data_IF_797507185313
#
_entry.id   IF_797507185313
#
_cell.length_a   1.000
_cell.length_b   1.000
_cell.length_c   1.000
_cell.angle_alpha   90.00
_cell.angle_beta   90.00
_cell.angle_gamma   90.00
#
_symmetry.space_group_name_H-M   'P 1'
#
loop_
_entity.id
_entity.type
_entity.pdbx_description
1 polymer ?
#
# COMPACT_ATOMS: atom_id res chain seq x y z
N UNK A 1 0.56 14.69 -77.82
CA UNK A 1 -0.44 14.47 -77.60
C UNK A 1 -0.87 13.23 -78.13
N UNK A 2 -2.01 12.83 -77.47
CA UNK A 2 -2.47 11.51 -78.21
C UNK A 2 -1.41 9.65 -77.72
N UNK A 3 -2.16 8.82 -77.37
CA UNK A 3 -3.43 8.59 -76.70
C UNK A 3 -3.24 6.63 -76.91
N UNK A 4 -4.09 6.16 -76.15
CA UNK A 4 -4.37 4.15 -76.33
C UNK A 4 -3.48 3.52 -76.38
N UNK A 5 -3.95 2.57 -74.82
CA UNK A 5 -3.37 1.04 -74.20
C UNK A 5 -3.79 -0.01 -75.13
N UNK A 6 -3.87 -1.41 -74.70
CA UNK A 6 -3.66 -1.87 -73.64
C UNK A 6 -2.95 -3.67 -73.50
N UNK A 7 -3.12 -4.05 -72.22
CA UNK A 7 -2.70 -5.39 -72.10
C UNK A 7 -1.94 -6.16 -71.79
N UNK A 8 -1.62 -6.76 -70.82
CA UNK A 8 -2.40 -7.98 -70.16
C UNK A 8 -2.44 -8.42 -68.64
N UNK A 9 -3.05 -9.15 -68.48
CA UNK A 9 -3.37 -10.90 -67.94
C UNK A 9 -3.73 -10.71 -66.88
N UNK A 10 -4.94 -12.10 -67.18
CA UNK A 10 -5.67 -12.29 -66.72
C UNK A 10 -5.26 -13.51 -65.73
N UNK A 11 -5.47 -13.23 -63.64
CA UNK A 11 -5.49 -14.02 -62.79
C UNK A 11 -6.55 -14.65 -62.33
N UNK A 12 -6.92 -15.52 -62.29
CA UNK A 12 -7.62 -16.79 -61.96
C UNK A 12 -7.88 -16.53 -60.11
N UNK A 13 -8.57 -16.23 -59.82
CA UNK A 13 -9.33 -16.71 -57.98
C UNK A 13 -10.45 -17.62 -58.38
N UNK A 14 -10.34 -18.75 -57.58
CA UNK A 14 -11.52 -19.28 -57.02
C UNK A 14 -12.26 -18.66 -55.95
N UNK A 15 -13.81 -19.07 -56.50
CA UNK A 15 -14.52 -18.78 -55.87
C UNK A 15 -15.10 -20.09 -54.97
N UNK A 16 -14.64 -19.62 -53.46
CA UNK A 16 -15.22 -20.79 -52.34
C UNK A 16 -16.48 -19.92 -51.84
N UNK A 17 -17.82 -20.69 -51.93
CA UNK A 17 -18.81 -19.75 -51.04
C UNK A 17 -18.90 -21.20 -49.52
N UNK A 18 -18.47 -20.37 -48.80
CA UNK A 18 -18.63 -20.83 -47.45
C UNK A 18 -19.78 -20.15 -46.69
N UNK A 19 -20.99 -21.16 -46.41
CA UNK A 19 -22.14 -20.63 -45.58
C UNK A 19 -21.91 -20.65 -44.07
N UNK A 20 -22.03 -19.34 -43.64
CA UNK A 20 -21.82 -18.65 -42.01
C UNK A 20 -23.22 -18.73 -41.37
N UNK A 21 -23.66 -20.03 -40.48
CA UNK A 21 -24.64 -19.86 -39.80
C UNK A 21 -24.60 -18.10 -38.47
N UNK A 22 -25.85 -17.87 -37.74
CA UNK A 22 -25.80 -16.65 -37.27
C UNK A 22 -25.42 -17.00 -36.22
N UNK A 23 -23.97 -16.56 -35.59
CA UNK A 23 -23.82 -17.07 -34.08
C UNK A 23 -24.69 -15.82 -33.43
N UNK A 24 -25.22 -16.65 -32.18
CA UNK A 24 -26.06 -15.72 -31.21
C UNK A 24 -25.16 -14.95 -30.18
N UNK A 25 -25.43 -13.82 -29.89
CA UNK A 25 -24.86 -12.64 -28.96
C UNK A 25 -25.05 -13.61 -27.62
N UNK A 26 -23.83 -14.33 -26.93
CA UNK A 26 -23.90 -14.21 -25.39
C UNK A 26 -22.81 -12.89 -24.71
N UNK A 27 -23.97 -12.31 -24.63
CA UNK A 27 -22.57 -11.76 -23.37
C UNK A 27 -22.02 -11.79 -22.65
N UNK A 28 -20.39 -11.85 -22.89
CA UNK A 28 -19.58 -11.91 -22.40
C UNK A 28 -19.70 -10.49 -21.08
N UNK A 29 -19.68 -10.45 -19.85
CA UNK A 29 -19.87 -9.49 -18.80
C UNK A 29 -18.37 -10.05 -18.14
N UNK A 30 -17.48 -8.84 -18.11
CA UNK A 30 -15.60 -8.80 -17.36
C UNK A 30 -16.33 -9.70 -16.29
N UNK A 31 -15.76 -10.74 -16.01
CA UNK A 31 -15.61 -11.43 -14.24
C UNK A 31 -14.39 -10.09 -13.82
N UNK A 32 -15.26 -9.32 -13.11
CA UNK A 32 -14.20 -8.80 -11.84
C UNK A 32 -13.28 -9.68 -11.39
N UNK A 33 -12.38 -9.80 -11.50
CA UNK A 33 -11.63 -10.30 -10.26
C UNK A 33 -11.44 -10.14 -8.59
N UNK A 34 -12.00 -10.83 -8.03
CA UNK A 34 -12.45 -10.16 -7.06
C UNK A 34 -11.20 -10.75 -6.05
N UNK A 35 -10.16 -9.95 -5.85
CA UNK A 35 -8.98 -10.33 -5.07
C UNK A 35 -9.21 -10.75 -3.49
N UNK A 36 -9.80 -12.17 -3.80
CA UNK A 36 -9.67 -12.85 -2.23
C UNK A 36 -8.66 -12.13 -1.76
N UNK A 37 -8.95 -11.55 -0.52
CA UNK A 37 -8.44 -11.43 1.12
C UNK A 37 -8.36 -12.52 1.30
N UNK A 38 -7.37 -13.24 1.57
CA UNK A 38 -7.42 -13.93 2.55
C UNK A 38 -7.03 -14.09 3.79
N UNK A 39 -8.08 -13.76 4.40
CA UNK A 39 -8.65 -14.13 5.61
C UNK A 39 -9.53 -15.86 5.54
N UNK A 40 -9.42 -16.17 6.00
CA UNK A 40 -9.81 -17.63 6.03
C UNK A 40 -11.48 -17.48 6.29
N UNK A 41 -12.40 -17.42 5.25
CA UNK A 41 -14.09 -17.41 5.75
C UNK A 41 -14.51 -18.51 6.61
N UNK A 42 -14.70 -18.42 7.74
CA UNK A 42 -15.26 -19.74 8.81
C UNK A 42 -14.12 -20.98 9.04
N UNK A 43 -13.00 -20.93 9.34
CA UNK A 43 -12.46 -21.93 9.44
C UNK A 43 -13.46 -22.56 10.42
N UNK A 44 -14.06 -23.65 10.46
CA UNK A 44 -14.65 -24.74 10.88
C UNK A 44 -13.67 -25.00 11.77
N UNK A 45 -13.86 -25.95 13.26
CA UNK A 45 -13.61 -25.97 14.17
C UNK A 45 -12.84 -27.53 13.72
N UNK A 46 -11.45 -27.61 13.86
CA UNK A 46 -10.78 -29.33 13.53
C UNK A 46 -11.61 -30.34 14.52
N UNK A 47 -12.48 -31.20 13.26
CA UNK A 47 -13.16 -32.41 13.54
C UNK A 47 -12.56 -32.97 14.67
N UNK A 48 -13.54 -33.83 15.80
CA UNK A 48 -12.57 -34.71 16.44
C UNK A 48 -12.95 -36.46 15.71
N UNK A 49 -11.96 -36.73 16.51
CA UNK A 49 -11.21 -38.34 15.55
C UNK A 49 -12.62 -39.45 16.20
N UNK A 50 -13.49 -40.15 15.71
CA UNK A 50 -14.63 -41.41 16.40
C UNK A 50 -13.53 -42.33 15.23
N UNK A 51 -12.76 -43.12 16.29
CA UNK A 51 -11.84 -44.30 15.61
C UNK A 51 -12.70 -45.69 16.27
N UNK A 52 -12.57 -46.76 15.11
CA UNK A 52 -12.70 -47.81 14.80
C UNK A 52 -12.27 -48.81 15.35
N UNK A 53 -12.52 -49.80 15.76
CA UNK A 53 -11.71 -51.50 16.14
C UNK A 53 -10.93 -51.63 15.48
N UNK A 54 -11.41 -51.56 13.96
CA UNK A 54 -10.45 -52.30 13.02
C UNK A 54 -9.22 -51.16 13.12
N UNK A 55 -9.16 -49.98 13.50
CA UNK A 55 -7.80 -48.94 13.37
C UNK A 55 -8.29 -48.02 12.80
N UNK A 56 -9.33 -47.97 11.87
CA UNK A 56 -9.78 -46.15 11.28
C UNK A 56 -10.38 -45.84 11.96
N UNK A 57 -10.88 -44.14 11.45
CA UNK A 57 -11.33 -43.15 11.86
C UNK A 57 -12.31 -42.17 10.93
N UNK A 58 -12.99 -42.05 11.88
CA UNK A 58 -14.01 -41.05 10.99
C UNK A 58 -13.23 -39.50 11.70
N UNK A 59 -13.53 -38.58 10.95
CA UNK A 59 -13.36 -37.07 11.53
C UNK A 59 -14.45 -36.64 11.67
N UNK A 60 -15.48 -36.22 13.06
CA UNK A 60 -16.61 -36.31 13.11
C UNK A 60 -16.78 -34.35 13.93
N UNK A 61 -17.72 -33.97 13.44
CA UNK A 61 -17.59 -32.33 14.35
C UNK A 61 -18.33 -32.92 15.63
N UNK A 62 -19.16 -33.70 15.67
CA UNK A 62 -20.11 -34.27 16.74
C UNK A 62 -20.45 -35.54 17.06
N UNK A 63 -20.64 -36.67 17.96
CA UNK A 63 -21.54 -37.05 17.94
C UNK A 63 -22.42 -37.64 18.95
N UNK A 64 -23.32 -38.29 18.94
CA UNK A 64 -24.34 -39.03 20.00
C UNK A 64 -24.78 -40.63 20.24
N UNK A 65 -24.04 -41.17 21.13
CA UNK A 65 -25.19 -42.65 21.27
C UNK A 65 -26.89 -42.22 21.00
N UNK A 66 -26.84 -43.37 20.49
CA UNK A 66 -28.88 -43.47 20.44
C UNK A 66 -28.71 -45.37 20.67
N UNK A 67 -28.96 -45.28 21.24
CA UNK A 67 -29.46 -47.20 21.66
C UNK A 67 -27.88 -47.61 21.57
N UNK A 68 -28.50 -48.93 20.51
CA UNK A 68 -27.10 -49.42 20.16
C UNK A 68 -26.31 -48.85 19.18
N UNK A 69 -26.66 -47.81 18.68
CA UNK A 69 -26.25 -46.72 17.47
C UNK A 69 -25.36 -45.28 18.07
N UNK A 70 -24.54 -45.02 17.12
CA UNK A 70 -23.56 -43.84 17.46
C UNK A 70 -24.01 -43.18 15.77
N UNK A 71 -24.56 -41.69 16.23
CA UNK A 71 -25.01 -40.84 15.30
C UNK A 71 -23.84 -39.83 15.12
N UNK A 72 -23.36 -39.72 14.17
CA UNK A 72 -22.08 -38.42 13.85
C UNK A 72 -22.55 -37.56 12.68
N UNK A 73 -21.71 -36.37 13.17
CA UNK A 73 -21.84 -35.38 12.00
C UNK A 73 -20.45 -35.60 10.85
N UNK A 74 -20.05 -36.24 10.02
CA UNK A 74 -19.57 -36.43 9.14
C UNK A 74 -18.39 -34.79 8.88
N UNK A 75 -17.53 -34.79 8.68
CA UNK A 75 -16.83 -33.53 8.30
C UNK A 75 -16.67 -33.49 7.12
N UNK A 76 -16.33 -34.44 6.69
CA UNK A 76 -15.80 -34.92 5.28
C UNK A 76 -16.94 -35.07 4.25
N UNK A 77 -18.20 -35.59 5.16
CA UNK A 77 -18.92 -35.57 3.92
C UNK A 77 -20.42 -34.43 4.77
N UNK A 78 -19.93 -33.70 5.49
CA UNK A 78 -20.94 -32.40 5.74
C UNK A 78 -22.36 -33.22 6.21
N UNK A 79 -22.63 -34.17 6.31
CA UNK A 79 -24.20 -34.88 6.91
C UNK A 79 -23.93 -35.62 8.23
N UNK A 80 -25.03 -36.07 8.42
CA UNK A 80 -25.35 -37.17 9.46
C UNK A 80 -25.38 -38.05 9.38
N UNK A 81 -24.51 -38.91 9.74
CA UNK A 81 -24.29 -40.32 9.72
C UNK A 81 -24.44 -41.56 11.19
N UNK A 82 -24.83 -42.85 10.66
CA UNK A 82 -25.16 -43.37 11.79
C UNK A 82 -24.30 -44.93 11.44
N UNK A 83 -23.70 -45.17 12.84
CA UNK A 83 -22.38 -46.51 13.08
C UNK A 83 -23.26 -47.60 14.05
N UNK A 84 -23.39 -48.34 14.05
CA UNK A 84 -23.35 -49.85 15.19
C UNK A 84 -22.26 -48.86 16.43
N UNK A 85 -22.69 -48.98 17.60
CA UNK A 85 -21.89 -48.21 18.76
C UNK A 85 -20.68 -49.34 19.19
N UNK A 86 -20.81 -50.75 19.28
CA UNK A 86 -19.95 -51.51 18.93
C UNK A 86 -18.86 -51.87 18.24
N UNK A 87 -18.92 -51.24 16.77
CA UNK A 87 -17.93 -51.37 16.39
C UNK A 87 -16.28 -49.76 16.66
N UNK A 88 -16.79 -48.99 17.52
CA UNK A 88 -15.99 -48.00 17.86
C UNK A 88 -15.22 -48.27 18.72
N UNK A 89 -14.25 -47.97 18.77
CA UNK A 89 -13.11 -48.32 19.56
C UNK A 89 -13.18 -46.43 21.22
N UNK A 90 -14.21 -46.75 21.90
CA UNK A 90 -14.44 -45.85 23.04
C UNK A 90 -13.23 -45.45 23.60
N UNK A 91 -11.84 -46.24 23.85
CA UNK A 91 -11.08 -46.35 24.32
C UNK A 91 -10.16 -45.67 23.83
N UNK A 92 -9.72 -45.48 22.48
CA UNK A 92 -8.79 -44.89 21.52
C UNK A 92 -9.27 -43.84 21.13
N UNK A 93 -11.06 -43.41 20.75
CA UNK A 93 -11.57 -42.31 21.08
C UNK A 93 -11.50 -40.75 22.14
N UNK A 94 -11.68 -41.34 22.84
CA UNK A 94 -11.41 -40.43 24.42
C UNK A 94 -10.04 -40.39 24.42
N UNK A 95 -9.27 -41.37 24.10
CA UNK A 95 -7.59 -40.99 24.33
C UNK A 95 -6.96 -40.07 23.57
N UNK A 96 -7.63 -40.14 22.08
CA UNK A 96 -7.44 -39.03 21.01
C UNK A 96 -7.87 -37.93 20.91
N UNK A 97 -9.18 -37.84 21.86
CA UNK A 97 -10.00 -36.36 22.24
C UNK A 97 -9.29 -35.38 23.11
N UNK A 98 -8.57 -36.53 24.72
CA UNK A 98 -7.91 -36.20 25.20
C UNK A 98 -6.33 -35.18 24.71
N UNK A 99 -5.68 -35.75 23.84
CA UNK A 99 -4.50 -35.32 23.33
C UNK A 99 -4.53 -34.21 22.41
N UNK A 100 -5.78 -34.19 21.67
CA UNK A 100 -6.08 -33.14 20.94
C UNK A 100 -6.32 -31.69 21.75
N UNK A 101 -6.87 -32.46 23.16
CA UNK A 101 -7.07 -31.07 23.86
C UNK A 101 -6.55 -30.32 24.27
N UNK A 102 -5.27 -31.34 24.83
CA UNK A 102 -4.01 -30.76 25.54
C UNK A 102 -2.84 -30.10 24.00
N UNK A 103 -2.95 -30.82 23.32
CA UNK A 103 -1.91 -30.39 22.58
C UNK A 103 -2.79 -28.61 22.08
N UNK A 104 -4.30 -28.46 21.84
CA UNK A 104 -4.67 -27.59 21.23
C UNK A 104 -4.62 -26.61 22.48
N UNK A 105 -4.54 -26.44 23.89
CA UNK A 105 -5.06 -26.10 25.00
C UNK A 105 -2.76 -25.19 24.81
N UNK A 106 -1.76 -26.28 24.35
CA UNK A 106 -0.97 -25.72 24.71
C UNK A 106 -0.30 -24.88 23.78
N UNK A 107 -0.65 -25.08 22.54
CA UNK A 107 -1.16 -24.63 20.97
C UNK A 107 -1.46 -22.78 21.54
N UNK A 108 -2.98 -22.65 21.80
CA UNK A 108 -2.99 -21.28 22.98
C UNK A 108 -2.29 -20.69 23.36
N UNK A 109 -1.54 -21.64 24.38
CA UNK A 109 -1.01 -21.12 25.60
C UNK A 109 -0.03 -20.46 24.64
N UNK A 110 0.47 -20.95 23.51
CA UNK A 110 1.97 -20.10 23.19
C UNK A 110 1.63 -19.09 21.65
N UNK A 111 0.30 -19.28 21.57
CA UNK A 111 -0.56 -18.04 20.57
C UNK A 111 -0.39 -16.84 21.85
N UNK A 112 -0.61 -16.71 22.96
CA UNK A 112 -1.23 -16.43 24.13
C UNK A 112 0.21 -15.70 24.32
N UNK A 113 1.43 -16.29 24.54
CA UNK A 113 2.79 -15.83 25.52
C UNK A 113 3.42 -15.39 23.85
N UNK A 114 3.18 -15.76 22.21
CA UNK A 114 3.77 -14.83 21.59
C UNK A 114 2.84 -13.19 21.31
N UNK A 115 1.51 -13.54 21.47
CA UNK A 115 0.88 -12.29 21.79
C UNK A 115 1.40 -11.15 22.57
N UNK A 116 1.11 -11.62 24.01
CA UNK A 116 2.22 -10.88 25.32
C UNK A 116 3.95 -10.61 25.03
N UNK A 117 4.29 -11.06 24.05
CA UNK A 117 5.65 -11.05 23.92
C UNK A 117 5.67 -10.02 22.76
N UNK A 118 4.83 -10.30 21.95
CA UNK A 118 4.42 -8.84 20.72
C UNK A 118 4.41 -7.51 21.68
N UNK A 119 3.07 -7.47 22.21
CA UNK A 119 2.71 -6.51 22.78
C UNK A 119 3.60 -6.12 23.64
N UNK A 120 4.44 -6.80 24.51
CA UNK A 120 5.53 -6.44 25.66
C UNK A 120 6.57 -5.63 25.19
N UNK A 121 7.27 -6.24 23.56
CA UNK A 121 8.13 -5.70 23.19
C UNK A 121 7.62 -4.27 22.23
N UNK A 122 6.17 -4.28 21.97
CA UNK A 122 5.77 -2.61 21.39
C UNK A 122 5.56 -2.21 22.35
N UNK A 123 5.57 -2.22 23.70
CA UNK A 123 6.11 -1.31 24.65
C UNK A 123 7.32 -0.67 25.04
N UNK A 124 8.02 -1.79 25.10
CA UNK A 124 9.64 -1.67 25.81
C UNK A 124 10.04 -0.64 24.36
N UNK A 125 10.04 -0.16 23.37
CA UNK A 125 10.61 0.47 22.32
C UNK A 125 10.70 2.09 22.68
N UNK A 126 9.82 2.33 23.68
CA UNK A 126 10.00 3.97 23.18
C UNK A 126 9.55 4.82 24.51
N UNK A 127 10.74 5.77 24.64
CA UNK A 127 10.82 7.08 25.52
C UNK A 127 12.24 7.24 25.20
N UNK A 128 12.87 6.67 24.91
CA UNK A 128 14.69 7.21 25.11
C UNK A 128 15.74 6.99 23.90
N UNK A 129 14.88 7.36 22.26
CA UNK A 129 15.50 7.10 20.96
C UNK A 129 16.68 8.49 21.38
N UNK A 130 17.87 8.33 21.94
CA UNK A 130 18.31 9.44 21.18
C UNK A 130 19.40 9.60 19.69
N UNK A 131 18.66 10.59 19.23
CA UNK A 131 19.11 11.59 18.57
C UNK A 131 20.41 12.09 17.79
N UNK A 132 20.90 12.76 19.23
CA UNK A 132 22.19 13.76 19.34
C UNK A 132 22.83 13.64 20.74
N UNK A 133 24.09 14.29 21.18
CA UNK A 133 24.04 13.54 22.18
C UNK A 133 23.28 14.49 23.53
N UNK A 134 22.77 13.65 24.34
CA UNK A 134 21.85 14.89 25.62
C UNK A 134 20.54 14.65 24.80
N UNK A 135 20.17 14.79 23.57
CA UNK A 135 18.94 14.82 22.96
C UNK A 135 18.17 13.38 22.30
N UNK A 136 16.41 13.65 23.03
CA UNK A 136 15.87 12.69 22.48
C UNK A 136 15.08 13.09 21.89
N UNK A 137 14.58 11.65 20.99
CA UNK A 137 13.04 12.55 20.05
C UNK A 137 11.49 12.36 20.85
N UNK A 138 11.07 13.00 20.60
CA UNK A 138 9.55 12.62 21.49
C UNK A 138 8.75 11.93 21.27
N UNK A 139 7.85 11.53 22.20
CA UNK A 139 7.53 9.99 22.20
C UNK A 139 5.73 10.44 20.58
N UNK A 140 5.75 11.77 20.62
CA UNK A 140 4.47 12.18 20.09
C UNK A 140 4.96 11.73 17.89
N UNK A 141 3.90 11.51 17.93
CA UNK A 141 3.43 10.91 16.49
C UNK A 141 4.54 12.29 15.45
N UNK A 142 4.75 12.21 14.46
CA UNK A 142 5.38 13.07 13.66
C UNK A 142 6.02 13.38 13.49
N UNK A 143 7.09 14.27 11.88
CA UNK A 143 8.15 14.69 11.64
C UNK A 143 9.06 15.30 12.19
N UNK A 144 10.23 14.93 12.78
CA UNK A 144 11.12 16.40 13.26
C UNK A 144 12.28 16.49 12.62
N UNK A 145 12.70 17.54 13.02
CA UNK A 145 14.18 18.06 11.94
C UNK A 145 15.12 18.28 13.53
N UNK A 146 16.40 17.70 12.96
CA UNK A 146 17.63 17.98 14.13
C UNK A 146 18.36 19.53 12.87
N UNK A 147 17.62 20.51 13.83
CA UNK A 147 18.77 21.73 13.27
C UNK A 147 20.15 21.97 14.00
N UNK A 148 20.91 21.52 14.17
CA UNK A 148 22.31 21.55 14.68
C UNK A 148 21.91 20.74 16.42
N UNK A 149 21.40 22.19 17.25
CA UNK A 149 21.16 20.87 18.62
C UNK A 149 19.86 21.35 19.10
N UNK A 150 18.55 21.49 17.99
CA UNK A 150 17.79 22.10 18.05
C UNK A 150 17.11 20.97 17.71
N UNK A 151 15.64 20.39 17.82
CA UNK A 151 14.89 19.49 17.43
C UNK A 151 13.42 20.48 17.18
N UNK A 152 13.33 20.00 15.99
CA UNK A 152 11.74 20.65 16.09
C UNK A 152 10.64 20.35 15.36
N UNK A 153 9.52 19.86 15.91
CA UNK A 153 8.53 19.45 14.91
C UNK A 153 7.97 20.11 13.75
N UNK A 154 8.10 19.31 12.41
CA UNK A 154 7.48 20.13 10.97
C UNK A 154 5.98 20.06 11.47
N UNK A 155 5.50 20.74 10.48
CA UNK A 155 3.69 21.32 10.67
C UNK A 155 4.02 20.73 9.00
N UNK A 156 2.86 20.21 9.03
CA UNK A 156 2.09 19.60 7.67
C UNK A 156 1.55 21.05 6.80
N UNK A 157 1.89 21.28 5.42
CA UNK A 157 1.07 22.49 4.93
C UNK A 157 0.00 21.37 3.80
N UNK A 158 -0.94 22.01 2.98
CA UNK A 158 -1.37 21.44 2.11
C UNK A 158 -1.04 21.82 1.23
N UNK A 159 -0.57 21.03 -0.35
CA UNK A 159 -0.44 21.47 -1.46
C UNK A 159 -1.92 20.99 -2.02
N UNK A 160 -2.15 21.90 -3.41
CA UNK A 160 -3.07 22.05 -4.28
C UNK A 160 -2.27 21.60 -5.56
N UNK A 161 -3.20 20.90 -6.01
CA UNK A 161 -3.32 20.83 -7.73
C UNK A 161 -4.31 21.15 -8.07
N UNK A 162 -3.61 21.97 -9.53
CA UNK A 162 -3.93 23.16 -10.26
C UNK A 162 -4.26 23.01 -12.18
N UNK A 163 -4.76 22.87 -12.62
CA UNK A 163 -5.03 22.54 -14.08
C UNK A 163 -3.82 23.93 -14.92
N UNK A 164 -3.20 23.71 -15.99
CA UNK A 164 -2.68 24.60 -16.53
C UNK A 164 -3.27 25.29 -17.62
N UNK A 165 -3.98 26.16 -17.36
CA UNK A 165 -5.48 26.99 -18.68
C UNK A 165 -4.53 27.24 -19.89
N UNK A 166 -3.54 26.99 -20.12
CA UNK A 166 -3.38 26.93 -21.67
C UNK A 166 -3.52 26.00 -22.78
N UNK A 167 -4.04 25.24 -22.56
CA UNK A 167 -4.03 24.03 -23.72
C UNK A 167 -5.89 23.35 -23.59
N UNK A 168 -6.57 24.26 -23.30
CA UNK A 168 -7.92 23.84 -23.15
C UNK A 168 -8.88 24.26 -24.27
N UNK A 169 -8.32 24.44 -25.21
CA UNK A 169 -9.15 25.04 -26.62
C UNK A 169 -8.57 24.31 -27.94
N UNK A 170 -8.25 22.96 -27.91
CA UNK A 170 -7.99 22.49 -29.26
C UNK A 170 -8.94 21.10 -29.25
N UNK A 171 -10.20 21.32 -28.61
CA UNK A 171 -11.18 19.91 -28.80
C UNK A 171 -12.18 20.27 -29.79
N UNK A 172 -12.33 20.14 -31.36
CA UNK A 172 -13.52 19.64 -31.86
C UNK A 172 -12.98 18.03 -32.52
N UNK A 173 -13.97 16.73 -32.21
CA UNK A 173 -13.84 16.11 -32.74
C UNK A 173 -13.05 14.45 -32.53
N UNK A 174 -13.34 14.43 -31.07
CA UNK A 174 -13.34 12.92 -30.69
C UNK A 174 -14.06 12.09 -29.63
N UNK A 175 -15.06 11.11 -29.58
CA UNK A 175 -15.79 10.85 -28.50
C UNK A 175 -15.40 10.70 -26.82
N UNK A 176 -14.41 10.69 -26.42
CA UNK A 176 -13.82 10.15 -25.32
C UNK A 176 -12.77 11.24 -24.94
N UNK A 177 -13.33 12.45 -24.25
CA UNK A 177 -12.31 13.27 -23.20
C UNK A 177 -11.69 12.57 -22.41
N UNK A 178 -10.28 12.22 -22.98
CA UNK A 178 -8.70 12.19 -21.83
C UNK A 178 -8.68 13.01 -21.88
N UNK A 179 -8.68 14.37 -21.20
CA UNK A 179 -8.49 15.76 -21.55
C UNK A 179 -7.06 15.68 -20.94
N UNK A 180 -6.17 15.72 -22.38
CA UNK A 180 -4.87 15.99 -22.19
C UNK A 180 -4.21 17.32 -21.14
N UNK A 181 -3.84 16.93 -20.28
CA UNK A 181 -3.95 18.54 -19.18
C UNK A 181 -2.15 18.47 -18.44
N UNK A 182 -1.62 19.21 -17.82
CA UNK A 182 -0.22 19.52 -16.96
C UNK A 182 -0.94 19.44 -15.77
N UNK A 183 -0.99 19.25 -14.91
CA UNK A 183 -1.23 19.72 -13.52
C UNK A 183 -0.25 20.11 -12.88
N UNK A 184 -0.04 21.33 -12.16
CA UNK A 184 0.94 21.54 -10.95
C UNK A 184 0.53 20.88 -9.54
N UNK A 185 1.37 20.83 -8.73
CA UNK A 185 0.82 20.23 -7.53
C UNK A 185 1.76 21.49 -6.81
N UNK A 186 1.39 22.45 -5.95
CA UNK A 186 1.91 23.97 -5.21
C UNK A 186 1.31 24.33 -4.17
N UNK A 187 2.03 24.26 -3.07
CA UNK A 187 1.77 25.04 -1.50
C UNK A 187 1.84 26.34 -2.15
N UNK A 188 0.82 27.34 -1.41
CA UNK A 188 0.36 28.85 -1.21
C UNK A 188 1.83 29.16 -0.57
N UNK A 189 1.93 30.57 -0.56
CA UNK A 189 3.43 31.49 0.05
C UNK A 189 4.52 31.54 -0.67
N UNK A 190 5.17 32.28 -0.58
CA UNK A 190 6.76 32.30 -1.24
C UNK A 190 7.87 31.56 -0.44
N UNK A 191 7.19 31.07 0.74
CA UNK A 191 8.11 30.77 1.96
C UNK A 191 7.66 30.32 2.44
N UNK A 192 8.51 29.00 2.98
CA UNK A 192 7.78 27.76 4.29
C UNK A 192 7.81 29.12 5.57
N UNK A 193 6.94 28.53 6.66
CA UNK A 193 7.06 29.20 7.95
C UNK A 193 8.19 29.01 8.65
N UNK A 194 8.41 27.21 8.44
CA UNK A 194 10.11 26.84 9.11
C UNK A 194 11.02 27.31 8.37
N UNK A 195 11.94 28.21 8.87
CA UNK A 195 13.57 28.46 8.53
C UNK A 195 14.69 26.90 8.78
N UNK A 196 15.35 26.25 8.57
CA UNK A 196 16.21 25.84 8.79
C UNK A 196 17.73 26.36 8.28
N UNK A 197 18.54 26.56 9.23
CA UNK A 197 20.08 27.10 8.90
C UNK A 197 21.38 25.79 8.96
N UNK A 198 20.91 25.02 9.06
CA UNK A 198 21.56 23.50 8.74
C UNK A 198 21.70 23.33 6.99
N UNK A 199 22.86 23.08 6.37
CA UNK A 199 22.14 23.05 4.98
C UNK A 199 22.20 21.34 4.76
N UNK A 200 23.28 20.29 6.13
CA UNK A 200 22.76 19.05 5.89
C UNK A 200 21.84 18.26 6.96
N UNK A 201 20.60 19.43 7.01
CA UNK A 201 19.42 18.68 8.12
C UNK A 201 19.16 17.29 8.30
N UNK A 202 19.30 16.46 9.20
CA UNK A 202 18.74 15.42 9.36
C UNK A 202 17.14 15.26 9.71
N UNK A 203 16.63 14.17 9.20
CA UNK A 203 14.97 14.11 9.82
C UNK A 203 14.50 13.05 10.53
N UNK A 204 13.54 13.16 11.48
CA UNK A 204 13.40 11.91 12.40
C UNK A 204 11.75 11.64 12.04
N UNK A 205 11.01 10.32 11.98
CA UNK A 205 9.59 10.68 11.94
C UNK A 205 9.25 9.35 12.92
N UNK A 206 8.54 9.62 13.41
CA UNK A 206 7.54 8.56 14.32
C UNK A 206 6.26 8.24 13.67
N UNK A 207 5.78 7.11 13.65
CA UNK A 207 4.80 6.76 12.68
C UNK A 207 3.73 6.04 13.45
N UNK A 208 2.56 6.52 13.74
CA UNK A 208 1.35 6.19 14.45
C UNK A 208 1.19 4.46 14.41
N UNK A 209 1.44 3.79 13.07
CA UNK A 209 1.00 2.79 12.32
C UNK A 209 2.15 1.67 12.36
N UNK A 210 3.84 2.44 12.82
CA UNK A 210 4.51 1.78 12.42
C UNK A 210 4.95 1.32 11.09
N UNK A 211 4.04 1.24 9.95
CA UNK A 211 4.50 1.60 8.83
C UNK A 211 5.47 2.51 8.03
N UNK A 212 6.34 1.45 7.25
CA UNK A 212 7.78 2.16 7.11
C UNK A 212 6.93 3.25 5.47
N UNK A 213 7.54 5.12 5.79
CA UNK A 213 7.08 5.80 4.97
C UNK A 213 7.92 5.91 3.68
N UNK A 214 7.23 6.06 2.41
CA UNK A 214 8.31 6.52 1.40
C UNK A 214 8.47 7.50 1.19
N UNK A 215 9.53 8.71 1.55
CA UNK A 215 9.48 9.59 1.70
C UNK A 215 10.55 9.95 0.24
N UNK A 216 10.74 11.27 -0.42
CA UNK A 216 11.34 11.65 -1.15
C UNK A 216 11.21 13.67 -0.56
N UNK A 217 12.37 13.97 -1.14
CA UNK A 217 12.68 15.13 -0.50
C UNK A 217 12.84 16.28 -1.89
N UNK A 218 12.28 16.96 -1.88
CA UNK A 218 12.07 17.84 -3.28
C UNK A 218 12.28 19.52 -3.42
N UNK A 219 12.80 19.78 -4.09
CA UNK A 219 13.19 21.40 -3.96
C UNK A 219 12.15 22.04 -4.69
N UNK A 220 11.25 23.05 -3.78
CA UNK A 220 10.20 23.48 -4.72
C UNK A 220 10.80 24.69 -5.67
N UNK A 221 10.17 25.10 -7.04
CA UNK A 221 9.85 26.03 -7.26
C UNK A 221 8.98 27.19 -7.20
N UNK A 222 10.03 28.53 -6.51
CA UNK A 222 9.05 29.44 -5.83
C UNK A 222 8.79 30.17 -7.32
N UNK A 223 6.98 29.99 -7.76
CA UNK A 223 6.95 31.54 -8.80
C UNK A 223 6.07 31.44 -8.81
N UNK A 224 5.38 33.17 -8.81
CA UNK A 224 3.78 33.59 -8.57
C UNK A 224 3.45 33.50 -7.35
N UNK A 225 4.09 33.84 -6.91
CA UNK A 225 3.76 33.51 -5.22
C UNK A 225 3.09 32.39 -4.46
N UNK A 226 3.60 30.97 -5.22
CA UNK A 226 3.43 29.74 -4.94
C UNK A 226 4.81 28.86 -5.21
N UNK A 227 4.81 28.05 -4.24
CA UNK A 227 5.94 26.86 -3.89
C UNK A 227 5.61 25.85 -5.09
N UNK A 228 5.82 25.53 -6.36
CA UNK A 228 5.74 24.25 -6.79
C UNK A 228 6.77 22.95 -7.00
N UNK A 229 5.70 21.80 -6.41
CA UNK A 229 6.69 20.29 -6.12
C UNK A 229 6.28 19.64 -7.17
N UNK A 230 5.76 19.64 -8.16
CA UNK A 230 5.40 18.49 -9.08
C UNK A 230 4.93 19.05 -10.05
N UNK A 231 4.93 18.18 -11.39
CA UNK A 231 4.37 18.82 -12.45
C UNK A 231 4.00 17.48 -12.70
N UNK A 232 2.31 16.96 -13.41
CA UNK A 232 1.93 15.69 -13.63
C UNK A 232 1.11 15.86 -15.26
N UNK A 233 1.87 15.47 -16.00
CA UNK A 233 1.64 15.91 -17.70
C UNK A 233 0.95 14.24 -17.95
N UNK A 234 -0.59 14.81 -18.62
CA UNK A 234 -1.52 13.50 -19.02
C UNK A 234 -0.96 13.40 -20.40
N UNK A 235 -0.86 12.75 -21.33
CA UNK A 235 -1.12 12.84 -22.74
C UNK A 235 -2.48 11.61 -23.30
N UNK A 236 -2.45 12.33 -24.20
CA UNK A 236 -3.53 11.99 -25.34
C UNK A 236 -3.97 10.07 -25.23
N UNK A 237 -2.30 9.41 -24.92
CA UNK A 237 -2.89 8.04 -24.95
C UNK A 237 -2.89 7.60 -23.50
N UNK A 238 -3.56 8.47 -22.78
CA UNK A 238 -3.57 8.57 -21.29
C UNK A 238 -2.37 7.98 -20.13
N UNK A 239 -1.44 7.84 -20.89
CA UNK A 239 0.04 7.88 -20.23
C UNK A 239 -0.22 9.54 -19.39
N UNK A 240 0.51 9.01 -18.17
CA UNK A 240 1.21 10.07 -16.85
C UNK A 240 2.50 10.33 -16.92
N UNK A 241 3.11 11.05 -17.06
CA UNK A 241 4.89 11.94 -16.98
C UNK A 241 4.78 12.89 -15.38
N UNK A 242 5.09 12.33 -14.49
CA UNK A 242 5.59 13.10 -13.18
C UNK A 242 7.24 13.36 -13.57
N UNK A 243 6.68 14.70 -12.76
CA UNK A 243 8.49 15.41 -12.75
C UNK A 243 8.30 16.43 -11.71
N UNK A 244 9.50 15.70 -10.80
CA UNK A 244 9.70 16.39 -9.27
C UNK A 244 11.30 16.83 -10.01
N UNK A 245 12.07 17.67 -8.77
CA UNK A 245 13.45 18.33 -8.48
C UNK A 245 13.40 17.55 -7.14
N UNK A 246 13.52 15.96 -7.64
CA UNK A 246 14.24 15.39 -6.11
C UNK A 246 15.26 16.00 -5.89
N UNK A 247 16.03 15.78 -4.18
CA UNK A 247 16.80 15.02 -4.00
C UNK A 247 17.45 14.01 -2.86
N UNK A 248 18.15 13.59 -3.09
CA UNK A 248 18.53 12.14 -2.83
C UNK A 248 18.33 12.24 -0.87
N UNK A 249 17.64 11.35 -0.49
CA UNK A 249 17.27 11.00 1.02
C UNK A 249 17.47 9.64 0.99
N UNK A 250 17.94 9.32 2.03
CA UNK A 250 18.49 7.92 2.83
C UNK A 250 17.39 7.77 3.98
N UNK A 251 16.97 6.13 3.73
CA UNK A 251 16.20 5.89 4.93
C UNK A 251 17.01 4.99 5.77
N UNK A 252 16.62 5.25 7.19
CA UNK A 252 16.58 3.94 8.05
C UNK A 252 16.31 4.21 9.07
N UNK A 253 15.62 2.98 9.15
CA UNK A 253 14.35 2.44 10.57
C UNK A 253 15.72 2.61 11.49
N UNK A 254 15.24 3.13 12.51
CA UNK A 254 15.94 3.21 14.32
C UNK A 254 15.56 2.27 15.11
N UNK A 255 14.00 1.90 14.92
CA UNK A 255 12.95 1.18 15.62
C UNK A 255 11.98 0.84 15.21
N UNK A 256 10.96 -0.24 15.99
CA UNK A 256 9.53 -0.52 15.44
C UNK A 256 8.97 0.94 15.26
N UNK A 257 8.87 1.48 14.04
CA UNK A 257 7.94 2.60 13.95
C UNK A 257 8.56 4.16 14.04
N UNK A 258 10.25 3.99 14.03
CA UNK A 258 10.68 5.23 14.08
C UNK A 258 12.10 5.43 13.03
N UNK A 259 11.39 6.40 11.98
CA UNK A 259 12.70 6.49 10.78
C UNK A 259 13.61 7.79 11.17
N UNK A 260 14.78 7.48 10.20
CA UNK A 260 15.77 8.28 10.19
C UNK A 260 15.88 8.53 8.71
N UNK A 261 15.92 10.04 8.20
CA UNK A 261 16.33 10.52 6.74
C UNK A 261 17.52 11.47 6.92
N UNK A 262 18.49 11.24 6.11
CA UNK A 262 19.68 11.94 6.13
C UNK A 262 19.32 12.49 4.40
N UNK A 263 19.68 13.56 4.32
CA UNK A 263 20.29 14.28 2.30
C UNK A 263 21.35 13.94 2.26
N UNK A 264 21.66 13.08 1.28
CA UNK A 264 22.81 12.31 0.13
C UNK A 264 23.68 13.53 0.12
N UNK A 265 23.25 15.30 -0.02
CA UNK A 265 24.06 16.13 -0.86
C UNK A 265 23.62 17.55 0.58
N UNK A 266 24.43 18.67 0.45
CA UNK A 266 24.30 19.81 0.88
C UNK A 266 23.01 20.19 0.22
N UNK A 267 22.57 21.07 0.95
CA UNK A 267 20.74 21.53 0.34
C UNK A 267 21.63 22.93 -0.25
N UNK A 268 21.33 23.98 -1.17
CA UNK A 268 20.91 25.15 -1.52
C UNK A 268 19.96 26.03 -0.58
N UNK A 269 20.56 27.06 -0.55
CA UNK A 269 19.42 28.15 -0.13
C UNK A 269 18.05 28.14 -1.37
N UNK A 270 17.01 27.88 -0.84
CA UNK A 270 16.05 27.70 -1.30
C UNK A 270 14.05 27.00 -0.50
N UNK A 271 13.22 26.71 -1.08
CA UNK A 271 12.08 25.77 -0.67
C UNK A 271 12.59 24.62 -0.94
N UNK A 272 12.17 23.83 0.16
CA UNK A 272 11.69 22.44 0.31
C UNK A 272 10.68 21.85 0.82
N UNK A 273 10.74 20.49 0.39
CA UNK A 273 9.59 19.90 1.16
C UNK A 273 9.92 18.00 1.41
N UNK A 274 9.58 17.92 2.15
CA UNK A 274 9.41 16.23 2.28
C UNK A 274 7.90 15.91 2.06
N UNK A 275 7.98 14.94 1.34
CA UNK A 275 6.40 14.46 0.51
C UNK A 275 6.67 12.76 0.80
N UNK A 276 5.29 12.68 0.73
CA UNK A 276 5.06 10.96 0.89
C UNK A 276 4.65 10.79 -0.01
N UNK A 277 5.01 9.49 -0.76
CA UNK A 277 4.82 8.82 -1.62
C UNK A 277 3.79 7.46 -1.78
N UNK A 278 2.31 7.85 -2.32
CA UNK A 278 1.44 6.45 -1.61
C UNK A 278 1.78 5.44 -3.34
N UNK A 279 2.21 4.35 -2.87
CA UNK A 279 2.31 3.45 -4.45
C UNK A 279 0.91 3.72 -5.35
N UNK A 280 -0.32 3.65 -4.91
CA UNK A 280 -1.60 3.71 -5.81
C UNK A 280 -1.93 5.23 -6.16
N UNK A 281 -1.66 5.83 -5.34
CA UNK A 281 -2.27 7.59 -5.72
C UNK A 281 -0.96 8.43 -5.72
N UNK A 282 0.05 8.07 -5.84
CA UNK A 282 1.36 9.02 -6.15
C UNK A 282 1.24 10.44 -4.46
N UNK A 283 2.21 11.25 -5.22
CA UNK A 283 2.22 12.58 -4.16
C UNK A 283 1.14 12.51 -2.81
N UNK A 284 1.29 12.17 -1.68
CA UNK A 284 -0.07 13.06 -0.39
C UNK A 284 0.67 14.32 -0.62
N UNK A 285 -0.59 14.69 -0.81
CA UNK A 285 -1.09 16.24 -0.83
C UNK A 285 -0.89 17.23 0.59
N UNK A 286 -0.88 16.42 1.93
CA UNK A 286 -0.18 16.98 2.99
C UNK A 286 1.33 16.79 2.98
N UNK A 287 1.98 18.09 2.99
CA UNK A 287 3.53 18.19 2.94
C UNK A 287 4.13 18.63 3.89
N UNK A 288 5.48 18.12 4.61
CA UNK A 288 6.51 18.69 5.77
C UNK A 288 7.16 19.75 4.39
N UNK A 289 6.51 21.07 4.80
CA UNK A 289 7.77 22.75 3.85
C UNK A 289 8.41 23.06 5.13
N UNK A 290 9.29 23.24 4.57
CA UNK A 290 10.38 24.15 5.15
C UNK A 290 11.32 24.56 3.87
N UNK A 291 12.31 25.93 4.41
CA UNK A 291 13.66 26.33 3.33
C UNK A 291 14.59 26.53 4.60
N UNK A 292 15.97 26.94 3.51
CA UNK A 292 17.13 27.40 3.84
C UNK A 292 17.63 28.54 3.81
N UNK A 293 17.64 29.03 4.53
CA UNK A 293 18.67 30.60 4.26
C UNK A 293 19.82 30.80 3.89
N UNK A 294 20.36 31.07 2.46
CA UNK A 294 21.74 31.49 2.56
C UNK A 294 22.39 32.22 3.74
N UNK A 295 23.65 32.30 3.95
CA UNK A 295 24.63 32.83 4.76
C UNK A 295 24.24 34.61 4.76
N UNK A 296 23.95 35.05 5.55
CA UNK A 296 22.28 36.27 5.41
C UNK A 296 23.43 37.38 4.73
N UNK A 297 22.42 37.88 3.89
CA UNK A 297 22.73 39.30 3.32
C UNK A 297 22.05 39.89 4.41
N UNK A 298 22.18 40.70 5.02
CA UNK A 298 21.82 41.44 6.64
C UNK A 298 21.12 42.37 6.04
N UNK A 299 19.83 43.17 5.90
CA UNK A 299 19.16 43.84 5.85
C UNK A 299 19.65 44.86 6.34
N UNK A 300 20.13 45.73 5.05
CA UNK A 300 20.87 47.06 5.28
C UNK A 300 19.85 48.12 5.74
N UNK A 301 20.12 48.18 7.14
CA UNK A 301 19.30 49.27 7.57
C UNK A 301 18.89 50.70 6.79
N UNK A 302 18.15 51.44 6.40
CA UNK A 302 17.53 52.24 5.95
C UNK A 302 18.09 53.13 6.37
N UNK A 303 18.89 54.04 6.25
CA UNK A 303 18.85 55.32 7.02
C UNK A 303 18.08 56.43 6.86
#
# INVERSE_FOLDING_TARGET
MRLIQPIPLVLLMLSVILWIPPVGLAAQQPQAMQEQSTAPPHALPAGKKLILKDGTYHLVRSYELRGDRVRYYSVERSEWEELPAELVDWQATEKAEAEEKLRREEALGKIRDLEKRQLAAEIDVDSSIEVAPGMFLPEADGLYVLDGSVLTLLSQSRAEAKLDKGRLLTQILVPVPVVPGRHKVQVPGKKAALRIRSTAPEFFMRTADAREPQMELVRAKVKGGVRHLESISTYITGEQAEQRDTVPLQSWQLAKGVFRFTVGQTLEPGEYALVEVLPDTGMNLYVWDFGIDGPGRNPAKKK
#
